data_IF_685208504208
#
_entry.id   IF_685208504208
#
_cell.length_a   1.000
_cell.length_b   1.000
_cell.length_c   1.000
_cell.angle_alpha   90.00
_cell.angle_beta   90.00
_cell.angle_gamma   90.00
#
_symmetry.space_group_name_H-M   'P 1'
#
loop_
_entity.id
_entity.type
_entity.pdbx_description
1 polymer ?
#
# COMPACT_ATOMS: atom_id res chain seq x y z
N UNK A 1 -32.42 -3.42 1.09
CA UNK A 1 -31.36 -2.59 1.60
C UNK A 1 -30.31 -1.80 0.76
N UNK A 2 -30.22 -0.38 1.31
CA UNK A 2 -29.35 0.26 0.17
C UNK A 2 -28.31 0.54 0.73
N UNK A 3 -27.23 0.77 0.02
CA UNK A 3 -25.76 1.02 -0.15
C UNK A 3 -25.66 2.47 0.24
N UNK A 4 -25.10 2.64 1.43
CA UNK A 4 -24.14 4.32 1.55
C UNK A 4 -23.73 4.78 0.75
N UNK A 5 -23.44 6.00 0.90
CA UNK A 5 -21.71 6.63 0.19
C UNK A 5 -20.93 6.29 0.61
N UNK A 6 -20.42 5.76 1.84
CA UNK A 6 -19.40 5.00 2.96
C UNK A 6 -19.11 3.33 2.14
N UNK A 7 -20.49 2.82 2.18
CA UNK A 7 -20.03 1.56 1.20
C UNK A 7 -19.73 1.59 -0.20
N UNK A 8 -20.28 2.54 -0.87
CA UNK A 8 -19.61 2.65 -1.83
C UNK A 8 -18.09 3.08 -2.20
N UNK A 9 -17.49 3.62 -1.36
CA UNK A 9 -16.26 4.37 -1.08
C UNK A 9 -15.38 2.90 -1.01
N UNK A 10 -16.33 2.25 0.04
CA UNK A 10 -15.28 1.11 0.66
C UNK A 10 -15.43 0.31 -0.17
N UNK A 11 -16.60 -0.57 -1.22
CA UNK A 11 -16.12 -0.88 -2.39
C UNK A 11 -15.15 -0.51 -3.60
N UNK A 12 -15.56 0.19 -3.37
CA UNK A 12 -14.30 1.27 -4.66
C UNK A 12 -12.94 0.64 -4.16
N UNK A 13 -12.35 0.97 -2.70
CA UNK A 13 -11.25 1.08 -2.37
C UNK A 13 -10.83 -0.91 -2.74
N UNK A 14 -11.80 -1.69 -2.39
CA UNK A 14 -11.51 -3.14 -2.59
C UNK A 14 -11.28 -3.46 -3.65
N UNK A 15 -12.35 -2.70 -4.49
CA UNK A 15 -11.85 -3.26 -6.21
C UNK A 15 -10.51 -2.64 -6.71
N UNK A 16 -10.51 -1.55 -5.85
CA UNK A 16 -9.02 -0.51 -6.79
C UNK A 16 -7.43 -1.61 -5.87
N UNK A 17 -7.44 -2.19 -4.69
CA UNK A 17 -6.85 -2.61 -4.27
C UNK A 17 -6.62 -4.78 -3.64
N UNK A 18 -7.53 -4.74 -4.94
CA UNK A 18 -7.66 -6.41 -4.81
C UNK A 18 -8.35 -6.71 -3.85
N UNK A 19 -7.52 -6.70 -2.78
CA UNK A 19 -8.01 -7.87 -1.60
C UNK A 19 -7.36 -7.09 -0.57
N UNK A 20 -8.38 -7.00 0.52
CA UNK A 20 -8.30 -6.31 1.99
C UNK A 20 -8.71 -7.20 2.67
N UNK A 21 -7.90 -7.13 4.03
CA UNK A 21 -8.26 -8.33 5.26
C UNK A 21 -9.52 -7.49 6.53
N UNK A 22 -10.00 -7.98 7.40
CA UNK A 22 -10.73 -7.50 8.24
C UNK A 22 -10.16 -6.55 9.10
N UNK A 23 -8.88 -6.39 9.28
CA UNK A 23 -8.42 -5.43 9.80
C UNK A 23 -7.96 -4.22 9.09
N UNK A 24 -7.81 -4.24 7.92
CA UNK A 24 -7.53 -3.37 7.39
C UNK A 24 -8.66 -2.76 6.79
N UNK A 25 -9.57 -3.32 6.51
CA UNK A 25 -11.11 -2.86 6.36
C UNK A 25 -11.31 -1.69 7.21
N UNK A 26 -11.69 -2.64 8.82
CA UNK A 26 -12.01 -1.76 10.16
C UNK A 26 -10.72 -0.38 10.17
N UNK A 27 -9.35 -0.64 10.14
CA UNK A 27 -8.48 0.46 10.20
C UNK A 27 -8.51 1.56 9.18
N UNK A 28 -8.91 1.12 7.95
CA UNK A 28 -8.96 2.05 6.65
C UNK A 28 -10.31 2.76 6.51
N UNK A 29 -11.27 1.82 6.98
CA UNK A 29 -12.53 2.39 6.75
C UNK A 29 -13.51 3.05 8.12
N UNK A 30 -13.38 2.56 9.33
CA UNK A 30 -14.29 2.58 10.12
C UNK A 30 -14.02 2.82 11.78
N UNK A 31 -14.40 4.42 12.28
CA UNK A 31 -14.57 4.26 13.18
C UNK A 31 -14.69 3.34 14.26
N UNK A 32 -15.44 2.60 14.48
CA UNK A 32 -15.67 1.49 15.08
C UNK A 32 -16.14 0.35 14.82
N UNK A 33 -14.88 -0.51 15.32
CA UNK A 33 -14.55 -1.73 15.24
C UNK A 33 -15.46 -2.57 15.14
N UNK A 34 -16.93 -2.62 16.22
CA UNK A 34 -17.70 -3.64 16.34
C UNK A 34 -19.22 -3.33 14.67
N UNK A 35 -19.35 -2.42 14.47
CA UNK A 35 -20.27 -1.84 13.68
C UNK A 35 -19.33 -2.24 12.20
N UNK A 36 -17.84 -1.68 11.99
CA UNK A 36 -17.42 -2.03 10.71
C UNK A 36 -17.98 -3.98 10.51
N UNK A 37 -17.50 -4.65 11.63
CA UNK A 37 -17.67 -5.76 11.19
C UNK A 37 -18.87 -6.70 10.71
N UNK A 38 -19.78 -5.91 11.62
CA UNK A 38 -21.83 -5.88 11.36
C UNK A 38 -21.93 -5.42 9.63
N UNK A 39 -20.63 -4.30 9.37
CA UNK A 39 -21.07 -4.05 8.23
C UNK A 39 -20.46 -4.53 6.90
N UNK A 40 -19.65 -5.18 7.35
CA UNK A 40 -19.02 -6.33 6.11
C UNK A 40 -19.38 -7.35 6.22
N UNK A 41 -20.07 -8.23 6.77
CA UNK A 41 -20.61 -9.14 7.25
C UNK A 41 -22.17 -8.88 6.15
N UNK A 42 -22.94 -7.91 6.44
CA UNK A 42 -24.36 -7.46 5.78
C UNK A 42 -23.69 -7.15 4.19
N UNK A 43 -22.53 -6.40 4.24
CA UNK A 43 -22.40 -6.25 2.93
C UNK A 43 -21.52 -7.94 1.72
N UNK A 44 -21.41 -8.41 2.78
CA UNK A 44 -20.73 -9.87 2.23
C UNK A 44 -22.25 -10.78 1.69
N UNK A 45 -23.29 -10.89 3.01
CA UNK A 45 -24.90 -11.38 2.36
C UNK A 45 -25.08 -10.50 1.57
N UNK A 46 -25.23 -9.54 0.94
CA UNK A 46 -25.93 -9.12 -0.39
C UNK A 46 -25.02 -9.06 -1.64
N UNK A 47 -23.95 -10.21 -1.41
CA UNK A 47 -23.18 -10.25 -3.14
C UNK A 47 -22.36 -8.94 -3.14
N UNK A 48 -22.34 -7.87 -2.32
CA UNK A 48 -21.92 -6.44 -2.22
C UNK A 48 -19.76 -6.55 -2.16
N UNK A 49 -19.58 -7.49 -1.24
CA UNK A 49 -18.76 -8.23 -0.88
C UNK A 49 -18.40 -9.72 -1.26
N UNK A 50 -16.90 -10.46 -1.92
CA UNK A 50 -17.17 -11.97 -1.33
C UNK A 50 -15.88 -11.51 -0.58
N UNK A 51 -15.77 -12.96 -0.01
CA UNK A 51 -15.21 -12.97 1.24
C UNK A 51 -14.10 -14.53 1.47
N UNK A 52 -13.00 -14.92 1.50
CA UNK A 52 -12.31 -16.29 1.92
C UNK A 52 -11.50 -15.80 3.03
N UNK A 53 -10.89 -17.13 3.52
CA UNK A 53 -10.07 -17.35 4.41
C UNK A 53 -8.93 -18.40 4.13
N UNK A 54 -7.93 -17.35 3.88
CA UNK A 54 -6.39 -18.50 3.85
C UNK A 54 -6.40 -19.56 5.01
N UNK A 55 -6.20 -21.15 4.86
CA UNK A 55 -6.00 -21.75 5.98
C UNK A 55 -4.31 -21.91 6.51
N UNK A 56 -4.25 -20.79 7.75
CA UNK A 56 -2.67 -20.97 7.67
C UNK A 56 -1.96 -22.37 8.42
N UNK A 57 -1.08 -22.69 8.47
CA UNK A 57 -0.75 -23.97 9.17
C UNK A 57 -1.13 -24.03 10.52
N UNK A 58 -0.50 -22.85 11.69
CA UNK A 58 -1.18 -22.87 12.25
C UNK A 58 -2.33 -21.37 12.93
N UNK A 59 -3.25 -21.65 14.08
CA UNK A 59 -3.93 -19.94 14.22
C UNK A 59 -4.83 -20.29 12.95
N UNK A 60 -5.44 -18.92 13.39
CA UNK A 60 -6.66 -18.47 12.39
C UNK A 60 -6.16 -17.16 11.40
N UNK A 61 -6.46 -17.30 10.22
CA UNK A 61 -6.35 -16.16 9.36
C UNK A 61 -7.39 -15.07 9.43
N UNK A 62 -7.77 -13.85 9.40
CA UNK A 62 -8.57 -13.15 9.16
C UNK A 62 -9.37 -13.12 7.80
N UNK A 63 -10.59 -13.17 7.76
CA UNK A 63 -11.23 -12.58 6.39
C UNK A 63 -10.82 -11.75 5.48
N UNK A 64 -10.69 -11.80 4.11
CA UNK A 64 -9.67 -11.50 2.92
C UNK A 64 -11.12 -11.22 2.44
N UNK A 65 -11.43 -10.01 1.94
CA UNK A 65 -12.42 -9.04 1.24
C UNK A 65 -12.09 -8.96 0.12
N UNK A 66 -12.82 -9.32 -1.22
CA UNK A 66 -13.02 -9.09 -2.65
C UNK A 66 -14.07 -8.18 -3.25
N UNK A 67 -14.22 -7.48 -4.13
CA UNK A 67 -15.47 -7.36 -4.64
C UNK A 67 -16.10 -8.07 -5.06
N UNK A 68 -17.77 -8.14 -4.12
CA UNK A 68 -18.29 -8.78 -4.98
C UNK A 68 -19.09 -8.53 -6.09
N UNK A 69 -20.16 -9.37 -7.03
CA UNK A 69 -20.88 -9.16 -8.20
C UNK A 69 -21.83 -8.11 -7.93
N UNK A 70 -22.64 -7.79 -7.01
CA UNK A 70 -23.75 -7.01 -6.59
C UNK A 70 -22.70 -5.49 -6.23
N UNK A 71 -22.19 -5.54 -6.02
CA UNK A 71 -21.19 -4.59 -5.73
C UNK A 71 -20.34 -4.25 -6.89
N UNK A 72 -19.99 -5.13 -7.84
CA UNK A 72 -19.32 -4.44 -9.20
C UNK A 72 -20.25 -3.73 -9.79
N UNK A 73 -21.89 -4.27 -9.70
CA UNK A 73 -22.86 -3.81 -10.55
C UNK A 73 -23.33 -2.33 -10.45
N UNK A 74 -22.92 -2.35 -8.88
CA UNK A 74 -23.10 -0.62 -8.23
C UNK A 74 -22.12 0.08 -8.69
N UNK A 75 -21.12 -0.25 -9.14
CA UNK A 75 -19.72 0.39 -9.19
C UNK A 75 -19.49 0.78 -10.62
N UNK A 76 -20.45 -0.26 -11.22
CA UNK A 76 -20.07 -0.05 -12.96
C UNK A 76 -20.94 0.98 -13.42
N UNK A 77 -22.47 1.02 -12.76
CA UNK A 77 -22.91 1.96 -12.63
C UNK A 77 -22.82 3.53 -12.52
N UNK A 78 -22.16 3.67 -11.28
CA UNK A 78 -21.44 4.63 -11.00
C UNK A 78 -20.82 5.38 -11.89
N UNK A 79 -19.80 4.37 -12.79
CA UNK A 79 -19.08 4.62 -13.79
C UNK A 79 -19.73 4.68 -15.00
N UNK A 80 -20.99 4.88 -14.80
CA UNK A 80 -22.03 5.04 -16.10
C UNK A 80 -21.55 3.70 -17.25
N UNK A 81 -20.93 2.46 -16.95
CA UNK A 81 -20.69 1.43 -17.87
C UNK A 81 -21.73 0.39 -17.41
N UNK A 82 -21.26 -0.79 -18.23
CA UNK A 82 -22.04 -1.96 -18.40
C UNK A 82 -20.93 -2.65 -17.12
N UNK A 83 -21.42 -3.69 -16.76
CA UNK A 83 -20.82 -4.74 -15.96
C UNK A 83 -19.62 -5.42 -16.52
N UNK A 84 -19.51 -5.67 -18.37
CA UNK A 84 -18.76 -6.50 -18.70
C UNK A 84 -17.51 -5.37 -18.84
N UNK A 85 -17.69 -3.80 -19.18
CA UNK A 85 -17.26 -2.68 -19.53
C UNK A 85 -16.38 -2.28 -18.51
N UNK A 86 -16.96 -2.82 -17.40
CA UNK A 86 -16.46 -2.51 -15.83
C UNK A 86 -15.13 -3.62 -15.76
N UNK A 87 -15.24 -4.62 -16.29
CA UNK A 87 -14.21 -5.65 -16.43
C UNK A 87 -14.35 -6.67 -15.22
N UNK A 88 -15.58 -6.37 -14.19
CA UNK A 88 -15.50 -7.70 -13.41
C UNK A 88 -15.63 -9.06 -13.45
N UNK A 89 -14.78 -9.44 -13.28
CA UNK A 89 -15.40 -11.63 -13.05
C UNK A 89 -15.28 -11.72 -11.88
N UNK A 90 -16.33 -12.91 -11.38
CA UNK A 90 -16.06 -13.35 -9.95
C UNK A 90 -15.10 -14.16 -9.78
N UNK A 91 -14.87 -15.57 -10.81
CA UNK A 91 -13.39 -15.69 -10.88
C UNK A 91 -11.85 -15.31 -10.59
N UNK A 92 -11.94 -14.48 -11.17
CA UNK A 92 -10.75 -13.06 -11.52
C UNK A 92 -10.46 -12.62 -9.88
N UNK A 93 -11.62 -11.91 -9.38
CA UNK A 93 -11.66 -11.49 -7.88
C UNK A 93 -11.55 -12.40 -7.22
N UNK A 94 -11.90 -13.72 -7.02
CA UNK A 94 -11.55 -14.64 -5.92
C UNK A 94 -10.17 -15.07 -6.25
N UNK A 95 -9.85 -15.47 -7.49
CA UNK A 95 -8.15 -15.98 -8.12
C UNK A 95 -7.20 -15.34 -6.91
N UNK A 96 -7.12 -14.51 -6.46
CA UNK A 96 -5.97 -13.91 -5.18
C UNK A 96 -6.02 -14.67 -4.06
N UNK A 97 -7.12 -15.18 -3.85
CA UNK A 97 -7.32 -16.43 -2.22
C UNK A 97 -5.94 -17.98 -3.07
N UNK A 98 -5.62 -17.87 -4.22
CA UNK A 98 -5.13 -18.94 -4.38
C UNK A 98 -3.72 -18.19 -4.86
N UNK A 99 -3.21 -17.08 -5.06
CA UNK A 99 -2.17 -16.35 -5.20
C UNK A 99 -0.99 -16.70 -4.25
N UNK A 100 0.33 -16.75 -4.99
CA UNK A 100 1.55 -16.62 -4.14
C UNK A 100 1.97 -15.24 -3.66
N UNK A 101 1.34 -14.32 -4.05
CA UNK A 101 1.78 -13.00 -3.99
C UNK A 101 0.58 -12.28 -2.97
N UNK A 102 -0.15 -13.24 -2.48
CA UNK A 102 -1.44 -12.96 -1.52
C UNK A 102 -0.89 -11.82 -0.13
N UNK A 103 0.45 -12.53 0.21
CA UNK A 103 1.33 -12.10 1.33
C UNK A 103 1.59 -10.94 1.12
N UNK A 104 2.39 -10.63 0.30
CA UNK A 104 2.55 -9.23 -0.25
C UNK A 104 1.47 -8.60 -1.16
N UNK A 105 0.62 -8.69 -1.39
CA UNK A 105 -0.42 -7.74 -1.68
C UNK A 105 -1.23 -7.20 -0.06
N UNK A 106 -1.86 -8.12 0.48
CA UNK A 106 -2.00 -7.75 1.81
C UNK A 106 -0.82 -6.76 2.91
N UNK A 107 0.79 -7.20 2.72
CA UNK A 107 1.61 -6.44 3.37
C UNK A 107 1.28 -4.92 2.69
N UNK A 108 1.32 -4.64 1.26
CA UNK A 108 1.77 -3.53 0.91
C UNK A 108 0.11 -2.83 1.34
N UNK A 109 -0.77 -2.88 0.80
CA UNK A 109 -2.03 -2.89 1.81
C UNK A 109 -2.18 -2.64 2.67
N UNK A 110 -1.75 -3.21 3.94
CA UNK A 110 -1.51 -3.12 5.25
C UNK A 110 -1.10 -1.56 5.28
N UNK A 111 0.23 -1.36 5.31
CA UNK A 111 0.77 0.00 5.05
C UNK A 111 0.16 1.00 4.65
N UNK A 112 -0.44 1.15 3.81
CA UNK A 112 -1.64 2.71 3.38
C UNK A 112 -2.90 2.17 4.48
N UNK A 113 -3.86 1.12 4.65
CA UNK A 113 -4.63 0.79 5.50
C UNK A 113 -4.32 1.73 6.90
N UNK A 114 -3.06 1.29 7.42
CA UNK A 114 -2.65 1.87 8.94
C UNK A 114 -2.49 3.59 9.01
N UNK A 115 -1.69 4.34 7.69
CA UNK A 115 -1.80 5.09 7.22
C UNK A 115 -2.98 6.10 7.05
N UNK A 116 -4.03 5.55 6.36
CA UNK A 116 -5.69 5.73 6.54
C UNK A 116 -6.10 5.37 7.65
N UNK A 117 -6.05 5.05 8.45
CA UNK A 117 -6.33 4.91 10.11
C UNK A 117 -6.07 5.83 10.50
N UNK A 118 -4.48 6.36 10.63
CA UNK A 118 -4.27 7.33 11.16
C UNK A 118 -4.79 8.46 10.70
N UNK A 119 -4.70 8.89 9.56
CA UNK A 119 -5.23 10.16 8.99
C UNK A 119 -6.75 10.51 9.31
N UNK A 120 -7.78 9.30 9.50
CA UNK A 120 -9.04 9.52 10.03
C UNK A 120 -9.16 9.86 11.10
N UNK A 121 -8.06 9.57 12.31
CA UNK A 121 -8.05 10.20 13.74
C UNK A 121 -7.53 11.26 13.78
N UNK A 122 -6.83 12.10 12.98
CA UNK A 122 -5.85 13.32 12.94
C UNK A 122 -6.50 14.46 12.30
N UNK A 123 -6.54 15.76 12.40
CA UNK A 123 -7.23 16.18 11.19
C UNK A 123 -5.65 16.89 10.46
N UNK A 124 -4.47 16.69 11.41
CA UNK A 124 -3.08 17.54 10.67
C UNK A 124 -2.60 16.25 9.94
N UNK A 125 -3.48 15.26 9.51
CA UNK A 125 -2.89 13.69 9.21
C UNK A 125 -3.60 13.68 7.72
N UNK A 126 -3.08 13.53 6.35
CA UNK A 126 -3.69 13.05 4.92
C UNK A 126 -2.83 12.09 4.09
N UNK A 127 -3.87 10.95 4.16
CA UNK A 127 -3.09 10.27 2.83
C UNK A 127 -3.73 10.54 1.51
N UNK A 128 -3.43 11.20 0.97
CA UNK A 128 -3.34 12.18 -0.63
C UNK A 128 -3.48 11.14 -1.57
N UNK A 129 -2.53 10.20 -1.52
CA UNK A 129 -2.75 8.92 -2.72
C UNK A 129 -2.04 7.49 -2.09
N UNK A 130 -2.99 6.99 -2.81
CA UNK A 130 -2.93 5.62 -2.69
C UNK A 130 -2.61 4.70 -3.67
N UNK A 131 -1.66 4.12 -4.51
CA UNK A 131 -1.72 3.74 -6.00
C UNK A 131 -1.18 2.16 -5.84
N UNK A 132 -2.07 1.54 -6.45
CA UNK A 132 -1.41 -0.03 -6.53
C UNK A 132 0.09 0.06 -7.54
N UNK A 133 0.33 -1.22 -7.20
CA UNK A 133 1.61 -1.68 -8.58
C UNK A 133 1.01 -1.39 -10.07
N UNK A 134 -0.25 -2.03 -10.06
CA UNK A 134 -0.99 -2.26 -11.80
C UNK A 134 -0.84 -0.30 -12.43
N UNK A 135 -1.31 0.67 -11.33
CA UNK A 135 -1.57 1.87 -11.89
C UNK A 135 0.09 2.82 -12.12
N UNK A 136 0.94 2.20 -11.08
CA UNK A 136 2.47 2.70 -11.05
C UNK A 136 3.12 1.71 -12.31
N UNK A 137 2.96 1.11 -12.58
CA UNK A 137 3.14 -0.05 -13.86
C UNK A 137 3.05 0.94 -15.14
N UNK A 138 1.72 1.11 -15.03
CA UNK A 138 1.16 2.16 -16.17
C UNK A 138 1.84 3.48 -16.21
N UNK A 139 2.14 4.03 -15.09
CA UNK A 139 3.02 5.43 -14.99
C UNK A 139 4.10 5.48 -15.97
N UNK A 140 4.82 3.89 -15.04
CA UNK A 140 6.21 4.55 -15.26
C UNK A 140 6.97 3.24 -15.49
N UNK A 141 5.97 2.29 -15.82
CA UNK A 141 6.72 0.80 -16.30
C UNK A 141 7.58 0.46 -17.27
N UNK A 142 8.15 2.03 -18.43
CA UNK A 142 9.27 1.86 -18.51
C UNK A 142 10.42 1.95 -17.90
N UNK A 143 10.02 2.38 -16.86
CA UNK A 143 11.51 2.45 -15.59
C UNK A 143 11.44 1.47 -14.46
N UNK A 144 10.59 1.80 -13.92
CA UNK A 144 10.21 0.92 -12.74
C UNK A 144 8.80 0.71 -11.93
N UNK A 145 8.89 -0.43 -11.17
CA UNK A 145 7.27 -1.18 -11.02
C UNK A 145 7.51 -1.39 -9.46
N UNK A 146 7.03 -0.03 -8.89
CA UNK A 146 7.06 0.08 -7.53
C UNK A 146 5.87 -1.07 -6.82
N UNK A 147 5.94 -1.31 -5.84
CA UNK A 147 4.64 -1.90 -5.24
C UNK A 147 3.45 -1.20 -4.80
N UNK A 148 3.98 0.09 -4.71
CA UNK A 148 3.03 1.07 -4.54
C UNK A 148 3.42 2.56 -4.67
N UNK A 149 2.74 3.77 -4.53
CA UNK A 149 3.14 4.67 -4.29
C UNK A 149 2.22 5.67 -3.53
N UNK A 150 2.78 6.10 -2.18
CA UNK A 150 2.23 7.21 -1.82
C UNK A 150 2.55 8.47 -1.95
N UNK A 151 1.57 9.31 -1.10
CA UNK A 151 1.58 10.83 -0.77
C UNK A 151 0.76 11.03 0.51
N UNK A 152 1.68 11.18 1.35
CA UNK A 152 1.01 11.04 2.70
C UNK A 152 1.54 12.98 3.02
N UNK A 153 0.36 13.58 4.09
CA UNK A 153 0.94 15.06 4.96
C UNK A 153 0.65 14.90 6.16
N UNK A 154 1.55 15.28 6.84
CA UNK A 154 1.56 15.17 8.36
C UNK A 154 2.38 16.54 8.67
N UNK A 155 1.17 17.42 9.70
CA UNK A 155 2.03 18.58 9.87
C UNK A 155 2.32 19.47 9.00
N UNK A 156 1.92 19.30 7.94
CA UNK A 156 1.92 20.37 6.81
C UNK A 156 3.24 19.89 6.39
N UNK A 157 3.90 18.62 6.27
CA UNK A 157 4.89 17.94 5.73
C UNK A 157 4.46 17.18 4.81
N UNK A 158 4.58 17.37 3.56
CA UNK A 158 4.13 16.13 2.47
C UNK A 158 4.86 15.54 2.02
N UNK A 159 5.06 14.35 1.71
CA UNK A 159 6.05 13.38 1.57
C UNK A 159 5.26 12.53 0.31
N UNK A 160 5.62 12.37 -0.95
CA UNK A 160 5.78 11.52 -2.42
C UNK A 160 6.66 10.67 -2.44
N UNK A 161 6.19 9.23 -2.44
CA UNK A 161 6.89 8.16 -2.14
C UNK A 161 6.78 7.08 -2.86
N UNK A 162 7.96 6.20 -3.34
CA UNK A 162 7.56 4.59 -3.39
C UNK A 162 7.84 3.35 -2.82
N UNK A 163 6.39 2.91 -2.09
CA UNK A 163 6.84 1.53 -1.73
C UNK A 163 7.10 0.07 -2.17
N UNK A 164 8.54 0.11 -1.49
CA UNK A 164 8.93 -1.23 -2.12
C UNK A 164 8.64 -2.54 -0.66
N UNK A 165 8.05 -3.33 -0.90
CA UNK A 165 7.68 -4.29 0.60
C UNK A 165 8.02 -5.61 0.10
N UNK A 166 9.41 -5.85 0.92
CA UNK A 166 9.83 -7.19 0.82
C UNK A 166 9.73 -8.55 1.68
N UNK A 167 9.16 -9.29 1.36
CA UNK A 167 8.92 -10.54 2.08
C UNK A 167 10.00 -11.52 1.49
N UNK A 168 11.34 -11.01 1.70
CA UNK A 168 12.58 -12.18 1.82
C UNK A 168 12.73 -13.47 0.64
N UNK A 169 11.34 -13.10 -0.38
CA UNK A 169 11.42 -13.92 -1.94
C UNK A 169 12.45 -13.79 -2.63
N UNK A 170 12.96 -12.46 -2.33
CA UNK A 170 14.60 -11.86 -3.31
C UNK A 170 15.63 -11.83 -2.80
N UNK A 171 16.45 -12.02 -3.66
CA UNK A 171 18.11 -11.59 -3.04
C UNK A 171 17.98 -10.28 -2.36
N UNK A 172 18.75 -9.96 -1.52
CA UNK A 172 19.07 -8.39 -1.29
C UNK A 172 19.86 -7.36 -2.63
N UNK A 173 20.93 -8.48 -3.12
CA UNK A 173 21.58 -7.48 -4.29
C UNK A 173 20.35 -7.23 -5.24
N UNK A 174 19.43 -8.34 -5.68
CA UNK A 174 18.45 -8.03 -6.65
C UNK A 174 17.72 -7.14 -6.17
N UNK A 175 16.90 -6.96 -4.92
CA UNK A 175 16.07 -5.50 -4.54
C UNK A 175 17.03 -4.79 -4.48
N UNK A 176 18.45 -4.42 -4.17
CA UNK A 176 19.23 -2.94 -4.33
C UNK A 176 19.52 -2.79 -5.86
N UNK A 177 19.67 -3.78 -6.52
CA UNK A 177 19.57 -3.30 -8.33
C UNK A 177 18.43 -3.10 -8.52
N UNK A 178 17.00 -2.52 -8.17
CA UNK A 178 16.15 -1.59 -8.49
C UNK A 178 16.20 -0.34 -8.58
N UNK A 179 17.13 -0.08 -7.73
CA UNK A 179 17.68 1.61 -7.71
C UNK A 179 17.99 1.93 -8.83
N UNK A 180 18.77 1.44 -9.85
CA UNK A 180 18.82 1.80 -11.22
C UNK A 180 17.68 1.78 -11.95
N UNK A 181 16.75 1.22 -11.74
CA UNK A 181 15.57 2.20 -12.81
C UNK A 181 15.12 3.22 -12.26
N UNK A 182 15.03 2.97 -10.55
CA UNK A 182 14.48 4.99 -10.22
C UNK A 182 15.47 5.51 -10.53
N UNK A 183 16.59 5.49 -10.55
CA UNK A 183 17.55 6.61 -11.49
C UNK A 183 17.35 6.88 -12.38
N UNK A 184 17.27 5.62 -13.20
CA UNK A 184 16.65 5.90 -14.67
C UNK A 184 15.21 6.49 -14.64
N UNK A 185 13.86 6.68 -13.80
CA UNK A 185 13.21 7.33 -13.91
C UNK A 185 13.95 8.49 -13.62
N UNK A 186 14.11 8.91 -12.45
CA UNK A 186 14.95 10.80 -11.99
C UNK A 186 15.76 11.06 -13.13
N UNK A 187 16.07 10.44 -13.91
CA UNK A 187 17.22 11.13 -15.00
C UNK A 187 16.18 11.57 -15.87
N UNK A 188 15.21 10.48 -16.30
CA UNK A 188 14.46 10.89 -17.43
C UNK A 188 13.45 11.83 -17.19
N UNK A 189 12.61 11.99 -16.20
CA UNK A 189 11.93 12.96 -15.88
C UNK A 189 11.81 14.11 -14.48
N UNK A 190 12.86 14.37 -14.16
CA UNK A 190 13.17 15.01 -12.85
C UNK A 190 12.44 14.49 -11.28
N UNK A 191 11.54 13.68 -11.38
CA UNK A 191 10.83 13.02 -9.84
C UNK A 191 12.32 12.71 -8.98
N UNK A 192 12.04 12.72 -8.17
CA UNK A 192 12.92 13.04 -6.96
C UNK A 192 12.22 12.34 -5.68
N UNK A 193 11.16 11.25 -6.06
CA UNK A 193 10.80 10.71 -5.00
C UNK A 193 11.55 9.47 -4.17
N UNK A 194 11.72 9.48 -2.95
CA UNK A 194 12.31 8.80 -2.10
C UNK A 194 11.32 7.41 -2.48
N UNK A 195 12.47 5.65 -2.44
CA UNK A 195 11.86 4.89 -2.67
C UNK A 195 12.08 3.98 -0.68
N UNK A 196 11.47 3.58 -0.44
CA UNK A 196 10.94 3.28 0.86
C UNK A 196 11.23 1.71 0.74
N UNK A 197 11.55 1.28 1.33
CA UNK A 197 11.83 -0.30 1.79
C UNK A 197 11.31 -0.79 3.05
N UNK A 198 10.16 -1.88 2.85
CA UNK A 198 9.59 -2.26 4.32
C UNK A 198 9.83 -3.97 4.05
N UNK A 199 10.51 -4.38 4.76
CA UNK A 199 11.43 -5.35 5.24
C UNK A 199 10.52 -6.63 5.82
N UNK A 200 10.67 -7.92 5.84
CA UNK A 200 9.83 -8.59 6.85
C UNK A 200 10.80 -9.17 8.24
N UNK A 201 11.93 -8.48 8.29
CA UNK A 201 12.35 -8.77 9.95
C UNK A 201 13.91 -7.66 9.46
N UNK A 202 14.15 -7.44 10.96
CA UNK A 202 15.12 -6.84 11.50
C UNK A 202 16.28 -7.18 10.23
N UNK A 203 17.11 -8.53 10.99
CA UNK A 203 18.28 -8.64 10.13
C UNK A 203 18.23 -8.38 8.61
N UNK A 204 16.96 -8.90 7.85
CA UNK A 204 17.21 -8.31 6.46
C UNK A 204 17.47 -6.66 6.18
N UNK A 205 16.60 -6.28 7.09
CA UNK A 205 16.59 -4.62 6.81
C UNK A 205 17.92 -4.20 7.04
N UNK A 206 18.87 -4.49 7.98
CA UNK A 206 20.59 -3.80 8.21
C UNK A 206 21.09 -4.04 7.26
N UNK A 207 20.52 -5.76 6.66
CA UNK A 207 21.70 -5.86 5.21
C UNK A 207 21.36 -5.26 4.03
N UNK A 208 19.98 -4.98 3.94
CA UNK A 208 19.60 -4.43 2.57
C UNK A 208 20.35 -2.70 3.15
N UNK A 209 20.27 -2.06 4.36
CA UNK A 209 20.04 -1.00 4.46
C UNK A 209 21.78 -0.74 3.79
N UNK A 210 23.17 -1.69 4.79
CA UNK A 210 24.73 -1.47 4.21
C UNK A 210 24.85 -1.56 3.04
N UNK A 211 23.95 -2.10 2.07
CA UNK A 211 24.05 -2.16 0.62
C UNK A 211 23.44 -1.46 -0.11
N UNK A 212 22.39 -0.49 0.25
CA UNK A 212 21.89 0.51 -0.65
C UNK A 212 23.15 1.90 0.08
N UNK A 213 23.17 1.95 1.37
CA UNK A 213 24.24 2.62 1.49
C UNK A 213 25.85 2.54 0.71
N UNK A 214 26.29 1.26 0.44
CA UNK A 214 26.92 1.11 -0.25
C UNK A 214 27.27 1.58 -1.55
N UNK A 215 26.24 1.95 -2.11
CA UNK A 215 25.59 2.06 -3.47
C UNK A 215 25.09 3.77 -3.78
N UNK A 216 25.00 4.29 -2.55
CA UNK A 216 24.49 5.62 -2.62
C UNK A 216 25.71 6.87 -3.37
N UNK A 217 26.98 5.83 -3.13
CA UNK A 217 27.99 6.22 -4.30
C UNK A 217 27.69 6.83 -5.43
N UNK A 218 27.28 5.62 -6.83
CA UNK A 218 27.11 5.12 -7.53
C UNK A 218 25.53 5.35 -8.16
N UNK A 219 24.33 5.47 -7.48
CA UNK A 219 22.65 5.80 -7.55
C UNK A 219 22.67 7.31 -6.62
N UNK A 220 21.97 8.44 -7.19
CA UNK A 220 21.17 9.24 -6.51
C UNK A 220 20.26 9.01 -6.40
N UNK A 221 19.76 7.92 -5.87
CA UNK A 221 18.47 8.14 -5.63
C UNK A 221 17.90 8.17 -3.81
N UNK A 222 16.63 8.89 -3.17
CA UNK A 222 16.75 8.97 -1.67
C UNK A 222 16.39 7.18 -1.45
N UNK A 223 16.49 7.62 -0.56
CA UNK A 223 15.87 6.06 0.19
C UNK A 223 15.99 5.94 1.86
N UNK A 224 15.15 5.42 2.07
CA UNK A 224 14.91 4.87 3.65
C UNK A 224 14.05 3.29 3.88
N UNK A 225 14.53 2.60 4.82
CA UNK A 225 14.53 1.14 5.11
C UNK A 225 13.64 1.26 6.74
N UNK A 226 13.01 0.13 6.52
CA UNK A 226 12.14 -0.35 7.84
C UNK A 226 11.94 -1.69 8.15
N UNK A 227 11.27 -1.93 8.74
CA UNK A 227 10.89 -3.58 9.25
C UNK A 227 9.22 -3.23 9.51
N UNK A 228 8.46 -3.78 9.08
CA UNK A 228 7.20 -4.41 9.25
C UNK A 228 6.71 -4.81 10.58
N UNK A 229 5.34 -4.48 10.85
CA UNK A 229 4.92 -4.74 12.02
C UNK A 229 4.84 -3.62 13.34
N UNK A 230 5.52 -2.23 13.30
CA UNK A 230 5.46 -1.21 13.88
C UNK A 230 4.72 -0.27 12.68
N UNK A 231 3.74 1.12 13.54
CA UNK A 231 3.04 1.94 12.66
C UNK A 231 3.95 2.45 11.44
N UNK A 232 3.51 2.94 10.79
CA UNK A 232 4.36 3.33 8.85
C UNK A 232 4.43 5.19 9.56
N UNK A 233 3.56 5.40 10.18
CA UNK A 233 3.72 7.03 10.12
C UNK A 233 4.41 7.17 11.57
N UNK A 234 5.08 6.54 12.31
CA UNK A 234 5.82 6.77 13.45
C UNK A 234 7.50 6.33 12.98
N UNK A 235 7.98 6.62 13.94
CA UNK A 235 9.78 6.83 13.61
C UNK A 235 10.22 5.65 13.31
N UNK A 236 9.94 5.12 12.65
CA UNK A 236 10.16 3.75 12.00
C UNK A 236 11.18 3.55 10.89
N UNK A 237 11.81 4.60 10.06
CA UNK A 237 12.20 4.98 9.04
C UNK A 237 13.82 5.21 8.79
N UNK A 238 14.82 4.20 8.81
CA UNK A 238 16.42 5.06 8.89
C UNK A 238 16.63 5.13 7.20
N UNK A 239 16.88 6.57 7.06
CA UNK A 239 17.18 7.14 5.66
C UNK A 239 18.46 6.52 5.45
N UNK A 240 19.06 5.93 3.88
CA UNK A 240 20.40 5.47 3.22
C UNK A 240 21.51 6.26 3.38
N UNK A 241 21.11 7.37 4.24
CA UNK A 241 22.59 8.25 4.47
C UNK A 241 22.80 8.25 6.02
N UNK A 242 22.19 7.38 6.83
CA UNK A 242 22.23 7.47 8.24
C UNK A 242 22.61 6.18 8.76
N UNK A 243 23.06 5.88 9.96
CA UNK A 243 22.85 4.55 10.51
C UNK A 243 22.37 4.22 11.49
N UNK A 244 21.66 5.51 12.55
CA UNK A 244 20.63 5.70 13.50
C UNK A 244 20.01 6.56 13.31
N UNK A 245 18.91 7.37 14.33
CA UNK A 245 18.04 8.36 14.36
C UNK A 245 17.07 7.87 13.26
N UNK A 246 16.35 6.85 13.49
CA UNK A 246 14.97 6.56 12.44
C UNK A 246 13.87 8.10 12.74
N UNK A 247 13.46 8.25 11.96
CA UNK A 247 12.31 9.33 11.10
C UNK A 247 11.19 9.27 11.13
N UNK A 248 9.88 9.76 11.31
CA UNK A 248 8.92 9.63 11.39
C UNK A 248 8.75 9.60 9.48
N UNK A 249 7.83 9.08 9.35
CA UNK A 249 6.95 9.15 7.61
C UNK A 249 7.28 10.64 6.89
N UNK A 250 6.81 11.75 7.24
CA UNK A 250 6.34 13.13 7.25
C UNK A 250 7.66 13.89 7.50
N UNK A 251 8.61 13.31 8.69
CA UNK A 251 9.89 14.03 8.55
C UNK A 251 11.21 13.41 7.29
N UNK A 252 10.95 12.56 6.70
CA UNK A 252 11.27 12.13 5.43
C UNK A 252 11.22 13.09 4.39
N UNK A 253 10.30 13.65 4.71
CA UNK A 253 9.84 15.12 3.86
C UNK A 253 10.68 15.98 3.67
N UNK A 254 11.00 16.49 4.65
CA UNK A 254 12.20 17.28 5.06
C UNK A 254 13.59 16.91 4.88
N UNK A 255 13.66 15.98 5.27
CA UNK A 255 14.89 15.25 5.34
C UNK A 255 15.50 14.62 3.88
N UNK A 256 14.52 14.93 2.65
CA UNK A 256 14.67 14.90 1.37
C UNK A 256 14.28 15.99 0.52
N UNK A 257 14.02 16.87 1.53
CA UNK A 257 13.88 18.33 0.45
C UNK A 257 12.45 18.25 -0.63
N UNK A 258 11.67 17.41 0.03
CA UNK A 258 10.20 17.28 -0.63
C UNK A 258 9.04 18.46 0.07
N UNK A 259 9.42 19.60 0.52
CA UNK A 259 8.11 20.34 1.49
C UNK A 259 7.54 21.09 0.37
N UNK A 260 6.42 21.02 0.31
CA UNK A 260 5.27 21.76 -0.09
C UNK A 260 5.76 22.49 -1.77
N UNK A 261 5.53 21.21 -2.64
CA UNK A 261 5.26 21.49 -4.24
C UNK A 261 4.42 22.05 -4.09
N UNK A 262 3.96 22.95 -4.34
CA UNK A 262 2.86 24.34 -5.23
C UNK A 262 1.94 23.56 -5.86
#
# INVERSE_FOLDING_TARGET
>A
MRLSGHDRRLLRMVWTHEVLTTHQLLQAAFDNDHTGRHRLVKLNRLGALDRFRPRPPLGSAPWHYVLGEAGAAVLALEDGVTLSEFGYRRGQALSIAYSQRLAHTIGVNGVFAALSGHARRSDECRLDAWWTEARCKAMWGKHVRPDAYGRWTDNGLTLDFFLEYDTGTETLDRVAAKLGGYASLAAASGIDTPVLFLTSGARREANLHERLRARSSIVSVPVATAVEGQEPHDAVWLPGNRTDGRLRLAELARHFGQQRRA
#
